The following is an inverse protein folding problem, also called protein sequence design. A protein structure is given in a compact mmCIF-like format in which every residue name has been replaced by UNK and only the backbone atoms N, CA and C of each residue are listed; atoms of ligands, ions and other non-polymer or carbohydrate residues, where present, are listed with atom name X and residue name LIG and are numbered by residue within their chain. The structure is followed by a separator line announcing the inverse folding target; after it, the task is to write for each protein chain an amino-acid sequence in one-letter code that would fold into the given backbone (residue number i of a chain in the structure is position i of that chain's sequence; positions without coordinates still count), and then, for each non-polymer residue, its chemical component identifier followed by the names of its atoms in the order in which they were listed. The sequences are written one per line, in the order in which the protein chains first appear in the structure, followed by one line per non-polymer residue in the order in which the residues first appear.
data_IF_873796803600
#
_entry.id   IF_873796803600
#
_cell.length_a   1.000
_cell.length_b   1.000
_cell.length_c   1.000
_cell.angle_alpha   90.00
_cell.angle_beta   90.00
_cell.angle_gamma   90.00
#
_symmetry.space_group_name_H-M   'P 1'
#
loop_
_entity.id
_entity.type
_entity.pdbx_description
1 polymer ?
#
# COMPACT_ATOMS: atom_id res chain seq x y z
N UNK A 1 -0.48 -7.06 -7.41
CA UNK A 1 0.45 -7.31 -6.37
C UNK A 1 0.18 -8.69 -5.66
N UNK A 2 -1.37 -9.17 -5.21
CA UNK A 2 -1.46 -10.25 -4.65
C UNK A 2 -2.57 -10.90 -5.57
N UNK A 3 -2.80 -12.27 -5.02
CA UNK A 3 -3.67 -13.20 -5.58
C UNK A 3 -4.90 -12.78 -4.77
N UNK A 4 -6.20 -12.54 -5.41
CA UNK A 4 -7.38 -11.99 -4.47
C UNK A 4 -8.44 -13.08 -4.70
N UNK A 5 -9.15 -13.71 -3.90
CA UNK A 5 -10.09 -15.03 -3.68
C UNK A 5 -11.67 -14.47 -3.05
N UNK A 6 -12.61 -14.08 -3.41
CA UNK A 6 -13.77 -14.71 -2.86
C UNK A 6 -13.82 -16.14 -2.18
N UNK A 7 -13.97 -15.82 -0.77
CA UNK A 7 -14.32 -16.79 -0.05
C UNK A 7 -14.88 -17.06 0.89
N UNK A 8 -16.08 -18.23 1.46
CA UNK A 8 -16.76 -18.66 2.34
C UNK A 8 -15.76 -19.36 3.57
N UNK A 9 -15.99 -19.27 4.69
CA UNK A 9 -15.51 -20.22 5.74
C UNK A 9 -16.34 -19.65 6.72
N UNK A 10 -16.70 -21.18 7.77
CA UNK A 10 -16.99 -21.04 8.67
C UNK A 10 -16.09 -21.19 9.93
N UNK A 11 -16.83 -20.26 10.82
CA UNK A 11 -16.45 -20.17 12.49
C UNK A 11 -16.28 -21.22 13.25
N UNK A 12 -15.40 -21.08 14.34
CA UNK A 12 -15.93 -21.87 15.71
C UNK A 12 -17.12 -22.37 16.04
N UNK A 13 -18.19 -21.53 15.78
CA UNK A 13 -19.60 -21.52 16.36
C UNK A 13 -20.30 -21.98 15.26
N UNK A 14 -19.96 -22.16 13.87
CA UNK A 14 -20.64 -22.80 12.94
C UNK A 14 -21.10 -21.85 11.86
N UNK A 15 -20.50 -20.31 12.16
CA UNK A 15 -21.37 -18.92 11.38
C UNK A 15 -20.47 -19.22 9.92
N UNK A 16 -20.80 -19.05 8.98
CA UNK A 16 -20.65 -18.93 7.64
C UNK A 16 -20.06 -17.83 7.43
N UNK A 17 -19.09 -17.37 7.36
CA UNK A 17 -18.96 -15.96 6.63
C UNK A 17 -17.87 -15.70 4.86
N UNK A 18 -18.74 -14.99 4.02
CA UNK A 18 -18.11 -14.67 3.61
C UNK A 18 -17.04 -13.13 3.64
N UNK A 19 -16.24 -13.85 2.73
CA UNK A 19 -14.58 -12.62 2.84
C UNK A 19 -14.05 -12.61 1.72
N UNK A 20 -12.88 -11.56 1.53
CA UNK A 20 -11.86 -11.96 0.94
C UNK A 20 -10.68 -12.22 1.15
N UNK A 21 -10.21 -13.03 0.68
CA UNK A 21 -8.37 -13.69 0.91
C UNK A 21 -7.64 -13.23 -0.13
N UNK A 22 -6.57 -12.25 0.62
CA UNK A 22 -5.45 -11.99 -0.32
C UNK A 22 -4.59 -12.48 -0.19
N UNK A 23 -3.46 -12.78 -1.17
CA UNK A 23 -2.30 -14.16 -0.46
C UNK A 23 -1.33 -13.10 -1.69
N UNK A 24 -0.16 -13.26 -0.52
CA UNK A 24 0.86 -12.52 -1.27
C UNK A 24 1.97 -13.87 -1.46
N UNK A 25 2.03 -14.16 -2.92
CA UNK A 25 2.39 -15.21 -3.83
C UNK A 25 2.96 -15.05 -4.80
N UNK A 26 4.21 -14.92 -4.69
CA UNK A 26 5.26 -14.71 -5.90
C UNK A 26 5.12 -15.38 -7.21
N UNK A 27 4.05 -16.88 -6.91
CA UNK A 27 4.06 -17.73 -8.17
C UNK A 27 2.99 -16.66 -8.98
N UNK A 28 1.94 -16.27 -8.25
CA UNK A 28 0.84 -15.76 -8.98
C UNK A 28 0.22 -13.86 -8.60
N UNK A 29 1.33 -13.38 -8.20
CA UNK A 29 0.83 -12.00 -8.78
C UNK A 29 1.08 -11.95 -10.16
N UNK A 30 -0.07 -11.56 -10.55
CA UNK A 30 -0.08 -10.58 -11.93
C UNK A 30 0.46 -9.57 -12.35
N UNK A 31 0.72 -8.82 -11.42
CA UNK A 31 1.37 -7.45 -11.71
C UNK A 31 3.07 -7.28 -11.45
N UNK A 32 3.06 -8.72 -9.98
CA UNK A 32 4.28 -8.67 -9.95
C UNK A 32 5.25 -9.19 -11.20
N UNK A 33 4.84 -10.04 -12.11
CA UNK A 33 5.19 -10.51 -12.87
C UNK A 33 5.01 -10.03 -14.78
N UNK A 34 4.64 -8.69 -14.23
CA UNK A 34 4.23 -7.60 -15.57
C UNK A 34 5.55 -6.93 -15.31
N UNK A 35 6.80 -7.27 -16.77
CA UNK A 35 8.06 -6.52 -16.56
C UNK A 35 7.91 -5.38 -16.90
N UNK A 36 8.53 -4.05 -16.86
CA UNK A 36 8.98 -3.19 -17.75
C UNK A 36 8.96 -3.22 -19.18
N UNK A 37 9.12 -4.09 -19.50
CA UNK A 37 9.34 -4.39 -21.17
C UNK A 37 7.78 -5.22 -21.47
N UNK A 38 6.26 -4.87 -21.09
CA UNK A 38 5.78 -5.46 -21.25
C UNK A 38 5.61 -7.04 -21.61
N UNK A 39 6.71 -7.49 -20.96
CA UNK A 39 6.59 -8.81 -21.28
C UNK A 39 5.89 -9.84 -19.95
N UNK A 40 5.17 -10.53 -20.08
CA UNK A 40 5.10 -11.41 -19.11
C UNK A 40 6.22 -12.39 -18.76
N UNK A 41 6.42 -12.57 -17.28
CA UNK A 41 7.42 -13.50 -16.96
C UNK A 41 6.61 -14.56 -16.07
N UNK A 42 6.05 -15.24 -16.46
CA UNK A 42 5.60 -16.32 -16.22
C UNK A 42 6.14 -17.03 -15.37
N UNK A 43 5.29 -17.56 -13.96
CA UNK A 43 6.26 -18.62 -13.17
C UNK A 43 6.14 -20.21 -13.90
N UNK A 44 7.19 -20.37 -13.77
CA UNK A 44 7.71 -21.85 -14.50
C UNK A 44 8.47 -22.73 -13.72
N UNK A 45 8.53 -23.77 -13.64
CA UNK A 45 9.02 -25.21 -12.95
C UNK A 45 10.75 -24.79 -12.81
N UNK A 46 11.03 -24.37 -13.55
CA UNK A 46 12.34 -23.95 -13.49
C UNK A 46 12.62 -22.88 -12.72
N UNK A 47 11.83 -21.95 -12.84
CA UNK A 47 12.05 -20.69 -11.35
C UNK A 47 11.83 -21.22 -10.07
N UNK A 48 11.22 -22.36 -9.56
CA UNK A 48 10.88 -22.79 -8.46
C UNK A 48 11.85 -23.74 -8.07
N UNK A 49 12.67 -24.38 -9.10
CA UNK A 49 13.64 -25.37 -8.47
C UNK A 49 14.89 -24.55 -8.37
N UNK A 50 14.65 -23.42 -9.02
CA UNK A 50 16.13 -22.36 -9.27
C UNK A 50 15.90 -21.71 -7.61
N UNK A 51 14.72 -21.31 -7.41
CA UNK A 51 14.66 -20.47 -5.95
C UNK A 51 14.57 -21.82 -5.14
N UNK A 52 14.26 -22.52 -4.73
CA UNK A 52 14.32 -23.81 -4.19
C UNK A 52 15.76 -24.62 -3.62
N UNK A 53 16.33 -24.50 -4.86
CA UNK A 53 17.76 -24.56 -4.48
C UNK A 53 18.69 -23.05 -3.63
N UNK A 54 18.42 -22.05 -4.08
CA UNK A 54 18.65 -20.70 -3.49
C UNK A 54 18.80 -20.79 -2.34
N UNK A 55 17.39 -21.43 -1.49
CA UNK A 55 16.74 -21.13 -0.27
C UNK A 55 17.64 -22.13 0.45
N UNK A 56 17.53 -23.62 -0.02
CA UNK A 56 18.32 -25.11 0.50
C UNK A 56 19.66 -24.66 0.62
N UNK A 57 20.60 -23.66 -0.34
CA UNK A 57 21.75 -23.65 -0.05
C UNK A 57 21.88 -21.90 0.92
N UNK A 58 20.86 -21.63 1.82
CA UNK A 58 21.16 -20.88 2.56
C UNK A 58 21.20 -19.17 2.11
N UNK A 59 20.94 -18.88 1.26
CA UNK A 59 21.56 -17.87 0.29
C UNK A 59 20.66 -16.54 0.80
N UNK A 60 19.27 -16.49 0.81
CA UNK A 60 17.97 -15.87 1.26
C UNK A 60 18.80 -14.76 2.44
N UNK A 61 19.38 -15.21 3.54
CA UNK A 61 19.00 -13.76 4.70
C UNK A 61 20.18 -12.85 3.74
N UNK A 62 21.46 -13.49 3.36
CA UNK A 62 22.43 -12.50 3.00
C UNK A 62 21.93 -11.59 2.07
N UNK A 63 20.99 -12.40 0.76
CA UNK A 63 20.49 -11.98 -0.16
C UNK A 63 19.73 -10.65 0.08
N UNK A 64 18.63 -10.79 1.31
CA UNK A 64 17.55 -9.97 1.20
C UNK A 64 18.30 -8.88 1.85
N UNK A 65 19.40 -8.83 3.32
CA UNK A 65 20.59 -7.70 3.56
C UNK A 65 20.87 -7.56 2.59
N UNK A 66 21.69 -7.87 1.34
CA UNK A 66 21.84 -7.10 -0.22
C UNK A 66 20.94 -5.96 -0.85
N UNK A 67 19.69 -6.32 -0.97
CA UNK A 67 18.52 -5.72 -1.21
C UNK A 67 18.10 -4.50 -0.28
N UNK A 68 18.26 -5.17 0.77
CA UNK A 68 17.89 -3.62 1.98
C UNK A 68 18.63 -2.70 1.45
N UNK A 69 20.37 -3.39 1.80
CA UNK A 69 21.28 -2.03 2.01
C UNK A 69 21.65 -1.20 0.40
N UNK A 70 20.86 -1.84 -0.84
CA UNK A 70 20.76 -1.32 -2.19
C UNK A 70 19.95 -0.39 -1.97
N UNK A 71 18.55 -0.69 -1.48
CA UNK A 71 17.45 0.11 -1.44
C UNK A 71 17.91 1.74 -0.60
N UNK A 72 18.37 1.14 0.71
CA UNK A 72 19.43 2.88 0.64
C UNK A 72 20.17 3.39 0.51
N UNK A 73 20.63 3.03 -1.04
CA UNK A 73 22.02 3.40 -1.22
C UNK A 73 21.71 4.04 -3.08
N UNK A 74 21.05 3.41 -3.17
CA UNK A 74 20.52 3.81 -5.04
C UNK A 74 18.61 4.37 -4.73
N UNK A 75 18.60 5.25 -5.73
CA UNK A 75 17.91 6.43 -5.72
C UNK A 75 16.44 5.34 -6.12
N UNK A 76 16.48 4.36 -7.08
CA UNK A 76 15.56 3.43 -7.18
C UNK A 76 15.81 2.05 -6.85
N UNK A 77 15.14 1.46 -5.97
CA UNK A 77 15.07 0.06 -5.42
C UNK A 77 15.52 -0.94 -6.75
N UNK A 78 16.26 -1.80 -6.48
CA UNK A 78 16.33 -3.23 -7.49
C UNK A 78 15.02 -3.48 -8.00
N UNK A 79 14.73 -3.66 -8.96
CA UNK A 79 13.63 -4.19 -9.57
C UNK A 79 14.19 -5.55 -9.76
N UNK A 80 12.82 -6.56 -9.11
CA UNK A 80 13.28 -8.23 -9.56
C UNK A 80 13.48 -8.26 -11.52
N UNK A 81 13.34 -7.49 -12.19
CA UNK A 81 13.12 -8.28 -13.51
C UNK A 81 14.64 -7.46 -13.92
N UNK A 82 15.51 -6.68 -13.65
CA UNK A 82 17.09 -6.56 -13.88
C UNK A 82 17.62 -8.00 -13.49
N UNK A 83 17.09 -9.09 -12.27
CA UNK A 83 18.03 -10.16 -12.31
C UNK A 83 17.76 -11.33 -13.55
N UNK A 84 16.50 -10.91 -14.57
CA UNK A 84 16.50 -11.77 -15.66
C UNK A 84 17.38 -11.46 -17.03
N UNK A 85 18.84 -10.34 -16.81
CA UNK A 85 19.55 -10.31 -17.04
C UNK A 85 21.13 -10.62 -16.86
N UNK A 86 20.90 -11.37 -16.23
CA UNK A 86 21.94 -12.29 -15.56
C UNK A 86 22.86 -12.92 -16.45
N UNK A 87 24.03 -12.84 -16.60
CA UNK A 87 24.54 -14.32 -17.97
C UNK A 87 23.99 -15.44 -17.10
N UNK A 88 23.85 -15.62 -16.22
CA UNK A 88 23.99 -17.29 -15.59
C UNK A 88 22.30 -17.50 -15.39
N UNK A 89 21.64 -17.74 -16.19
CA UNK A 89 20.35 -17.66 -16.31
C UNK A 89 20.18 -18.40 -14.82
N UNK A 90 20.47 -19.71 -14.54
CA UNK A 90 19.98 -20.73 -13.27
C UNK A 90 20.09 -19.36 -11.95
N UNK A 91 21.09 -18.50 -11.75
CA UNK A 91 21.62 -17.27 -10.50
C UNK A 91 20.53 -16.21 -10.92
N UNK A 92 20.07 -15.80 -12.14
CA UNK A 92 19.29 -14.72 -12.31
C UNK A 92 17.46 -15.47 -12.34
N UNK A 93 17.48 -16.53 -12.33
CA UNK A 93 16.37 -16.34 -12.15
C UNK A 93 16.06 -16.76 -10.75
N UNK A 94 16.59 -17.64 -9.93
CA UNK A 94 16.70 -17.51 -7.89
C UNK A 94 16.19 -16.40 -7.60
N UNK A 95 17.50 -15.47 -8.17
CA UNK A 95 17.41 -13.98 -7.84
C UNK A 95 16.27 -13.10 -7.93
N UNK A 96 15.56 -13.31 -8.64
CA UNK A 96 14.04 -12.80 -9.54
C UNK A 96 13.31 -12.94 -8.76
N UNK A 97 12.95 -14.57 -7.83
CA UNK A 97 11.99 -15.24 -7.57
C UNK A 97 12.40 -14.83 -6.18
N UNK A 98 13.46 -14.83 -5.63
CA UNK A 98 13.47 -13.98 -4.19
C UNK A 98 13.27 -13.02 -3.95
N UNK A 99 13.57 -12.01 -5.28
CA UNK A 99 12.94 -10.62 -5.06
C UNK A 99 11.66 -10.54 -5.24
N UNK A 100 10.83 -11.35 -5.77
CA UNK A 100 9.53 -11.27 -5.92
C UNK A 100 8.90 -12.06 -4.48
N UNK A 101 9.40 -12.79 -4.09
CA UNK A 101 9.45 -13.14 -2.75
C UNK A 101 9.22 -11.99 -2.13
N UNK A 102 10.57 -11.14 -1.69
CA UNK A 102 10.68 -10.16 -0.44
C UNK A 102 9.83 -9.03 -1.19
N UNK A 103 9.43 -8.70 -2.17
CA UNK A 103 8.36 -7.85 -2.33
C UNK A 103 6.91 -8.80 -1.62
N UNK A 104 6.71 -9.48 -2.06
CA UNK A 104 5.37 -9.96 -1.88
C UNK A 104 5.28 -10.22 0.17
N UNK A 105 6.37 -10.27 1.02
CA UNK A 105 6.31 -10.10 2.06
C UNK A 105 6.66 -8.49 2.73
N UNK A 106 6.98 -7.49 1.85
CA UNK A 106 6.84 -6.00 2.29
C UNK A 106 5.63 -5.73 1.86
N UNK A 107 4.66 -6.45 1.02
CA UNK A 107 3.53 -5.98 0.52
C UNK A 107 2.94 -6.48 1.82
N UNK A 108 2.72 -7.31 2.31
CA UNK A 108 2.16 -8.00 3.24
C UNK A 108 2.42 -7.27 5.13
N UNK A 109 3.39 -7.04 4.62
CA UNK A 109 3.78 -6.24 6.07
C UNK A 109 3.21 -4.75 6.21
N UNK A 110 3.39 -4.05 5.00
CA UNK A 110 2.97 -2.87 5.12
C UNK A 110 1.28 -2.96 5.08
N UNK A 111 0.25 -3.53 4.09
CA UNK A 111 -0.56 -3.81 4.71
C UNK A 111 -1.16 -4.06 5.89
N UNK A 112 -0.64 -4.94 6.75
CA UNK A 112 -1.13 -5.19 8.00
C UNK A 112 -0.73 -4.06 8.57
N UNK A 113 0.65 -3.21 8.73
CA UNK A 113 0.67 -2.46 9.18
C UNK A 113 -0.32 -0.92 9.12
N UNK A 114 -0.91 -0.55 8.06
CA UNK A 114 -1.85 -0.08 7.40
C UNK A 114 -2.97 -0.09 8.16
N UNK A 115 -3.79 -1.62 8.56
CA UNK A 115 -4.71 -2.19 9.21
C UNK A 115 -4.63 -1.66 10.41
N UNK A 116 -3.57 -1.87 11.04
CA UNK A 116 -3.78 -1.78 12.37
C UNK A 116 -3.49 -0.26 13.16
N UNK A 117 -3.14 0.42 12.09
CA UNK A 117 -2.79 2.25 12.10
C UNK A 117 -4.37 2.43 11.79
N UNK A 118 -5.19 2.34 11.27
CA UNK A 118 -6.43 2.45 10.84
C UNK A 118 -7.88 1.35 11.47
N UNK A 119 -7.43 0.91 12.48
CA UNK A 119 -8.35 0.05 13.51
C UNK A 119 -9.43 1.13 13.52
N UNK A 120 -9.68 2.61 14.03
CA UNK A 120 -10.58 3.23 14.32
C UNK A 120 -11.31 3.47 12.82
N UNK A 121 -10.97 3.07 11.63
CA UNK A 121 -11.77 3.32 10.59
C UNK A 121 -12.20 2.21 10.00
N UNK A 122 -11.86 0.86 10.42
CA UNK A 122 -12.08 -0.49 10.18
C UNK A 122 -13.62 -0.49 10.06
N UNK A 123 -14.22 -1.18 8.54
CA UNK A 123 -15.60 -1.22 8.89
C UNK A 123 -16.56 0.31 8.46
N UNK A 124 -15.93 1.11 8.36
CA UNK A 124 -16.24 2.10 7.88
C UNK A 124 -15.62 3.38 6.82
N UNK A 125 -14.53 3.22 6.68
CA UNK A 125 -13.73 3.94 5.37
C UNK A 125 -12.71 2.75 4.72
N UNK A 126 -12.14 2.12 5.42
CA UNK A 126 -11.78 0.94 5.22
C UNK A 126 -12.01 -0.32 5.75
N UNK A 127 -12.28 -1.67 4.92
CA UNK A 127 -12.82 -2.67 5.33
C UNK A 127 -12.21 -3.37 6.37
N UNK A 128 -13.40 -4.38 7.53
CA UNK A 128 -12.45 -4.81 8.53
C UNK A 128 -11.32 -6.01 8.18
N UNK A 129 -10.22 -5.87 8.85
CA UNK A 129 -9.17 -7.47 8.29
C UNK A 129 -9.87 -8.20 9.59
N UNK A 130 -10.30 -9.22 9.29
CA UNK A 130 -10.66 -10.56 10.04
C UNK A 130 -9.65 -11.07 10.53
N UNK A 131 -8.83 -11.64 10.06
CA UNK A 131 -7.16 -12.26 9.90
C UNK A 131 -6.14 -12.01 9.32
N UNK A 132 -5.02 -12.37 9.89
CA UNK A 132 -4.03 -13.04 9.39
C UNK A 132 -4.10 -14.37 9.00
N UNK A 133 -3.57 -14.98 7.57
CA UNK A 133 -3.37 -16.11 6.75
C UNK A 133 -2.04 -16.57 7.01
N UNK A 134 -1.89 -17.81 6.72
CA UNK A 134 -0.55 -18.40 6.42
C UNK A 134 -0.64 -19.47 5.65
N UNK A 135 0.00 -19.92 4.77
CA UNK A 135 -0.67 -21.28 4.11
C UNK A 135 1.11 -21.94 3.89
N UNK A 136 1.08 -22.86 4.47
CA UNK A 136 2.40 -23.52 4.32
C UNK A 136 1.98 -24.74 3.30
N UNK A 137 2.68 -25.17 2.61
CA UNK A 137 2.63 -25.97 1.73
C UNK A 137 3.13 -27.64 2.47
N UNK A 138 2.14 -28.29 2.48
CA UNK A 138 2.06 -29.64 3.03
C UNK A 138 2.97 -30.19 2.70
N UNK A 139 3.29 -30.34 1.45
CA UNK A 139 4.28 -31.34 1.11
C UNK A 139 5.84 -31.47 0.94
N UNK A 140 6.38 -30.25 1.37
CA UNK A 140 7.45 -29.72 1.55
C UNK A 140 7.99 -29.58 2.55
N UNK A 141 6.73 -29.50 3.89
CA UNK A 141 6.90 -29.05 5.52
C UNK A 141 8.16 -30.25 6.48
N UNK A 142 8.05 -31.65 5.46
CA UNK A 142 8.98 -32.84 6.16
C UNK A 142 10.11 -32.87 5.41
N UNK A 143 10.54 -32.06 4.38
CA UNK A 143 12.07 -32.50 4.21
C UNK A 143 13.07 -30.73 4.20
N UNK A 144 12.22 -29.72 4.46
CA UNK A 144 13.31 -27.85 4.62
C UNK A 144 13.65 -28.53 6.06
N UNK A 145 14.81 -27.79 5.72
CA UNK A 145 15.22 -27.60 7.23
C UNK A 145 14.49 -25.29 7.51
N UNK A 146 14.07 -26.38 9.29
CA UNK A 146 13.56 -25.26 9.95
C UNK A 146 13.66 -23.88 9.15
N UNK A 147 15.18 -23.38 9.46
CA UNK A 147 15.50 -21.96 8.92
C UNK A 147 15.32 -21.45 7.85
N UNK A 148 14.42 -22.60 7.15
CA UNK A 148 14.44 -22.38 5.38
C UNK A 148 12.75 -22.22 4.92
N UNK A 149 12.02 -23.08 6.02
CA UNK A 149 10.67 -23.01 6.10
C UNK A 149 9.79 -21.64 5.85
N UNK A 150 10.25 -20.28 6.92
CA UNK A 150 9.31 -19.00 6.36
C UNK A 150 9.36 -18.84 4.92
N UNK A 151 10.21 -19.08 3.98
CA UNK A 151 10.22 -18.96 2.57
C UNK A 151 9.92 -19.53 1.75
N UNK A 152 9.07 -20.61 2.13
CA UNK A 152 8.03 -21.33 1.27
C UNK A 152 6.50 -21.05 2.18
N UNK A 153 6.36 -20.08 3.43
CA UNK A 153 5.01 -19.72 3.84
C UNK A 153 4.36 -18.46 2.46
N UNK A 154 3.16 -19.17 2.16
CA UNK A 154 2.32 -17.76 1.69
C UNK A 154 1.45 -17.02 2.64
N UNK A 155 2.09 -15.75 2.74
CA UNK A 155 1.64 -15.10 3.98
C UNK A 155 -0.06 -14.15 2.96
N UNK A 156 -1.08 -14.20 4.01
CA UNK A 156 -1.80 -13.31 3.64
C UNK A 156 -3.33 -12.73 4.18
N UNK A 157 -4.25 -12.03 4.10
CA UNK A 157 -4.96 -11.02 5.14
C UNK A 157 -6.71 -11.74 4.39
N UNK A 158 -7.32 -11.47 5.50
CA UNK A 158 -8.69 -12.53 4.92
C UNK A 158 -9.32 -10.86 5.82
N UNK A 159 -10.58 -10.02 4.28
CA UNK A 159 -11.04 -9.17 4.66
C UNK A 159 -12.32 -9.59 4.61
N UNK A 160 -13.24 -8.08 5.36
CA UNK A 160 -14.40 -8.11 4.83
C UNK A 160 -14.95 -8.08 3.18
N UNK A 161 -16.13 -8.63 3.19
CA UNK A 161 -16.21 -8.68 1.73
C UNK A 161 -17.46 -8.03 1.58
N UNK A 162 -17.22 -6.63 0.87
CA UNK A 162 -17.97 -5.37 0.02
C UNK A 162 -18.85 -6.11 -1.01
N UNK A 163 -20.43 -5.93 -1.11
CA UNK A 163 -21.40 -6.51 -2.10
C UNK A 163 -21.37 -5.20 -2.46
N UNK A 164 -20.55 -4.68 -3.66
CA UNK A 164 -20.36 -3.40 -4.53
C UNK A 164 -20.24 -3.63 -5.76
N UNK A 165 -19.19 -2.50 -6.09
CA UNK A 165 -19.24 -2.07 -7.08
C UNK A 165 -17.35 -1.46 -7.08
N UNK A 166 -16.68 -1.68 -8.17
CA UNK A 166 -15.25 -0.82 -8.13
C UNK A 166 -15.83 0.69 -8.33
N UNK A 167 -15.16 1.57 -8.04
CA UNK A 167 -15.03 2.90 -8.41
C UNK A 167 -14.72 3.27 -9.91
N UNK A 168 -13.40 2.77 -10.13
CA UNK A 168 -12.76 3.15 -11.09
C UNK A 168 -13.59 2.34 -12.60
N UNK A 169 -14.65 1.22 -12.05
CA UNK A 169 -15.58 0.47 -13.01
C UNK A 169 -16.91 1.59 -13.60
N UNK A 170 -17.03 2.72 -13.19
CA UNK A 170 -18.26 3.26 -13.44
C UNK A 170 -18.60 3.89 -14.96
N UNK A 171 -17.25 3.45 -15.25
CA UNK A 171 -16.90 4.18 -16.97
C UNK A 171 -17.41 2.64 -17.88
N UNK A 172 -17.74 2.05 -17.45
CA UNK A 172 -17.96 0.27 -17.87
C UNK A 172 -19.40 -0.27 -18.14
N UNK A 173 -19.88 0.68 -17.21
CA UNK A 173 -21.76 0.37 -16.78
C UNK A 173 -22.67 1.40 -17.41
N UNK A 174 -24.06 1.63 -17.68
CA UNK A 174 -25.01 2.73 -17.44
C UNK A 174 -24.79 3.43 -16.70
N UNK A 175 -24.34 4.36 -16.18
CA UNK A 175 -24.33 5.59 -15.07
C UNK A 175 -25.24 5.08 -14.22
N UNK A 176 -25.13 5.66 -12.98
CA UNK A 176 -26.25 5.66 -11.65
C UNK A 176 -26.57 6.62 -12.29
N UNK A 177 -28.04 6.45 -12.37
CA UNK A 177 -29.07 7.37 -12.86
C UNK A 177 -29.63 8.76 -12.66
N UNK A 178 -28.45 8.84 -10.97
CA UNK A 178 -28.16 10.50 -10.71
C UNK A 178 -26.94 10.54 -10.36
N UNK A 179 -26.53 11.63 -10.67
CA UNK A 179 -25.15 12.08 -11.01
C UNK A 179 -25.13 12.86 -9.27
N UNK A 180 -26.10 13.28 -8.40
CA UNK A 180 -25.73 13.76 -7.39
C UNK A 180 -24.83 12.67 -6.64
N UNK A 181 -26.31 11.58 -6.93
CA UNK A 181 -25.57 10.47 -5.66
C UNK A 181 -23.89 9.97 -6.13
N UNK A 182 -23.67 9.75 -7.26
CA UNK A 182 -22.41 9.96 -7.94
C UNK A 182 -21.44 11.09 -7.30
N UNK A 183 -21.59 12.02 -7.29
CA UNK A 183 -20.78 13.31 -6.76
C UNK A 183 -20.73 12.86 -4.97
N UNK A 184 -21.99 12.37 -4.45
CA UNK A 184 -21.80 11.99 -2.87
C UNK A 184 -20.64 11.25 -2.72
N UNK A 185 -20.90 10.00 -3.68
CA UNK A 185 -19.96 8.94 -3.66
C UNK A 185 -18.54 9.13 -3.66
N UNK A 186 -17.98 10.06 -4.60
CA UNK A 186 -16.53 10.76 -5.27
C UNK A 186 -16.32 11.20 -4.18
N UNK A 187 -16.79 12.41 -3.63
CA UNK A 187 -16.63 13.17 -2.41
C UNK A 187 -16.44 12.29 -1.45
N UNK A 188 -17.10 11.62 -0.35
CA UNK A 188 -16.81 10.62 0.57
C UNK A 188 -15.71 9.65 0.23
N UNK A 189 -15.48 9.34 -0.81
CA UNK A 189 -14.10 8.57 -1.11
C UNK A 189 -13.27 9.27 -1.40
N UNK A 190 -12.95 10.93 -2.16
CA UNK A 190 -11.92 11.79 -1.42
C UNK A 190 -11.53 12.10 0.05
N UNK A 191 -12.51 12.48 0.86
CA UNK A 191 -12.78 12.82 2.27
C UNK A 191 -12.14 11.47 2.93
N UNK A 192 -12.56 10.30 2.69
CA UNK A 192 -11.93 8.78 2.96
C UNK A 192 -10.42 9.00 3.22
N UNK A 193 -10.03 9.17 1.73
CA UNK A 193 -8.42 9.30 1.64
C UNK A 193 -7.65 10.33 2.71
N UNK A 194 -8.18 11.52 2.59
CA UNK A 194 -7.78 12.20 3.65
C UNK A 194 -8.14 12.36 5.16
N UNK A 195 -8.68 11.11 5.30
CA UNK A 195 -8.96 10.81 6.98
C UNK A 195 -7.88 9.87 6.88
N UNK A 196 -7.58 8.78 6.01
CA UNK A 196 -6.45 8.22 6.29
C UNK A 196 -5.29 8.75 6.12
N UNK A 197 -4.81 10.34 5.28
CA UNK A 197 -4.28 10.98 5.91
C UNK A 197 -3.33 11.61 6.92
N UNK A 198 -5.13 11.80 7.57
CA UNK A 198 -4.65 12.48 8.97
C UNK A 198 -4.07 11.42 9.92
N UNK A 199 -4.18 10.02 9.88
CA UNK A 199 -3.54 8.81 10.35
C UNK A 199 -2.06 8.28 9.88
N UNK A 200 -1.40 9.50 9.63
CA UNK A 200 0.22 9.64 9.25
C UNK A 200 0.17 8.40 7.67
N UNK A 201 -0.76 7.82 7.06
CA UNK A 201 -0.76 7.35 6.11
C UNK A 201 -0.59 7.97 4.64
N UNK A 202 0.36 7.90 3.70
CA UNK A 202 0.34 8.32 2.47
C UNK A 202 -0.07 6.78 1.80
N UNK A 203 -1.35 7.02 0.69
CA UNK A 203 -1.23 5.73 0.05
C UNK A 203 -0.27 6.04 -1.37
N UNK A 204 0.22 5.27 -1.76
CA UNK A 204 1.18 5.41 -2.78
C UNK A 204 0.41 5.11 -3.76
N UNK A 205 -0.44 4.11 -3.61
CA UNK A 205 -1.15 3.57 -4.60
C UNK A 205 -3.03 4.69 -4.89
N UNK A 206 -2.98 5.09 -4.45
CA UNK A 206 -4.28 6.11 -4.23
C UNK A 206 -5.19 6.10 -5.57
N UNK A 207 -5.70 5.38 -6.18
CA UNK A 207 -6.71 5.51 -6.92
C UNK A 207 -8.24 4.98 -7.12
N UNK A 208 -9.59 5.30 -8.21
CA UNK A 208 -10.89 5.18 -7.82
C UNK A 208 -10.70 3.39 -8.22
N UNK A 209 -9.99 2.65 -8.97
CA UNK A 209 -9.60 1.59 -8.85
C UNK A 209 -9.72 0.59 -7.44
N UNK A 210 -8.81 1.37 -6.54
CA UNK A 210 -8.67 1.02 -4.76
C UNK A 210 -10.04 1.49 -4.58
N UNK A 211 -11.05 1.49 -4.81
CA UNK A 211 -12.00 2.07 -3.91
C UNK A 211 -13.48 0.86 -4.80
N UNK A 212 -13.56 0.50 -3.39
CA UNK A 212 -15.08 -0.53 -3.40
C UNK A 212 -16.56 0.20 -2.75
N UNK A 213 -17.41 0.48 -3.51
CA UNK A 213 -18.52 0.90 -3.01
C UNK A 213 -19.57 -0.10 -2.73
N UNK A 214 -20.00 0.25 -1.42
CA UNK A 214 -21.14 -0.75 -0.81
C UNK A 214 -22.67 -0.42 -2.34
N UNK A 215 -23.00 -1.64 -2.60
CA UNK A 215 -24.10 -0.94 -3.63
C UNK A 215 -25.65 -0.97 -2.77
N UNK A 216 -25.27 -1.46 -1.64
CA UNK A 216 -26.98 -0.67 -0.55
C UNK A 216 -26.56 0.19 0.21
N UNK A 217 -25.71 0.74 0.53
CA UNK A 217 -25.76 1.60 1.08
C UNK A 217 -24.82 3.14 0.02
N UNK A 218 -23.80 3.06 -0.57
CA UNK A 218 -23.33 3.54 -1.63
C UNK A 218 -22.09 4.28 -0.82
N UNK A 219 -21.76 3.40 0.19
CA UNK A 219 -20.47 3.86 0.92
C UNK A 219 -19.43 3.54 0.74
N UNK A 220 -18.53 4.50 -0.36
CA UNK A 220 -17.42 3.66 -0.33
C UNK A 220 -16.14 3.35 0.56
N UNK A 221 -15.20 2.43 0.12
CA UNK A 221 -14.31 1.67 1.13
C UNK A 221 -13.09 1.59 0.38
N UNK A 222 -12.07 2.32 0.96
CA UNK A 222 -10.76 2.44 0.65
C UNK A 222 -9.87 0.91 0.61
N UNK A 223 -9.68 0.30 -0.74
CA UNK A 223 -8.65 -1.41 -0.12
C UNK A 223 -7.89 -1.16 -0.56
N UNK A 224 -6.76 -2.05 -0.78
CA UNK A 224 -5.51 -2.41 -1.08
C UNK A 224 -4.49 -1.37 -0.91
N UNK A 225 -3.96 -1.54 0.12
CA UNK A 225 -3.42 -0.67 1.33
C UNK A 225 -1.91 -1.28 1.45
N UNK A 226 -2.10 -2.39 0.57
CA UNK A 226 -0.26 -2.95 -0.04
C UNK A 226 0.96 -1.93 -0.02
N UNK A 227 0.69 -0.74 -0.56
CA UNK A 227 1.73 0.27 -0.71
C UNK A 227 1.42 1.65 -0.26
N UNK A 228 1.48 2.03 0.88
CA UNK A 228 1.80 2.87 1.66
C UNK A 228 2.89 3.86 2.25
N UNK A 229 2.96 4.60 2.76
CA UNK A 229 3.82 5.31 2.95
C UNK A 229 3.58 5.69 4.77
N UNK A 230 4.44 5.78 5.34
CA UNK A 230 4.38 5.63 6.77
C UNK A 230 4.83 7.06 7.62
N UNK A 231 4.32 7.68 7.93
CA UNK A 231 4.83 9.13 8.04
C UNK A 231 6.33 8.97 9.17
N UNK A 232 6.06 8.13 10.18
CA UNK A 232 7.20 8.26 11.13
C UNK A 232 8.52 7.49 10.58
N UNK A 233 7.90 6.54 9.20
CA UNK A 233 9.57 6.01 8.39
C UNK A 233 9.73 7.03 7.47
N UNK A 234 8.88 8.11 6.58
CA UNK A 234 9.46 9.01 5.55
C UNK A 234 10.35 9.98 6.90
N UNK A 235 9.93 10.77 7.42
CA UNK A 235 10.79 11.15 8.66
C UNK A 235 11.98 10.63 9.03
N UNK A 236 12.09 9.46 9.30
CA UNK A 236 13.22 8.89 9.64
C UNK A 236 14.14 8.78 8.20
N UNK A 237 13.55 9.01 6.95
CA UNK A 237 14.24 8.67 6.04
C UNK A 237 14.97 9.84 5.31
N UNK A 238 13.75 10.96 5.54
CA UNK A 238 14.46 12.17 5.41
C UNK A 238 15.71 12.76 6.06
N UNK A 239 15.46 12.26 7.26
CA UNK A 239 16.76 12.53 8.53
C UNK A 239 17.84 11.57 7.87
N UNK A 240 17.86 10.92 7.25
CA UNK A 240 19.09 9.84 6.97
C UNK A 240 19.59 10.41 5.69
N UNK A 241 18.28 11.38 4.69
CA UNK A 241 18.73 11.37 3.27
C UNK A 241 19.53 13.13 3.84
N UNK A 242 19.83 13.90 5.28
CA UNK A 242 20.17 15.10 5.25
C UNK A 242 18.92 16.23 5.01
N UNK A 243 17.74 16.06 4.83
CA UNK A 243 16.85 17.39 4.32
C UNK A 243 16.53 17.97 6.08
N UNK A 244 17.17 17.96 6.61
CA UNK A 244 17.06 18.93 7.97
C UNK A 244 18.12 20.24 8.14
N UNK A 245 19.27 20.02 6.98
CA UNK A 245 19.94 20.83 6.65
C UNK A 245 19.10 22.15 6.14
N UNK A 246 18.66 22.05 5.06
CA UNK A 246 17.61 22.86 4.58
C UNK A 246 17.03 23.74 5.60
N UNK A 247 17.02 25.43 5.30
CA UNK A 247 16.46 25.96 6.77
C UNK A 247 14.85 26.11 6.77
N UNK A 248 14.24 25.84 5.68
CA UNK A 248 12.96 25.70 5.86
C UNK A 248 12.12 24.67 5.88
N UNK A 249 13.34 23.85 5.98
CA UNK A 249 12.69 22.44 6.18
C UNK A 249 11.66 21.89 7.07
N UNK A 250 10.51 21.14 7.03
CA UNK A 250 9.67 21.06 8.34
C UNK A 250 9.00 19.26 8.00
N UNK A 251 9.40 18.42 8.91
CA UNK A 251 8.97 17.39 8.11
C UNK A 251 7.53 17.50 9.00
N UNK A 252 6.66 17.86 9.04
CA UNK A 252 5.32 17.85 9.43
C UNK A 252 4.55 18.66 8.19
N UNK A 253 5.28 19.38 7.82
CA UNK A 253 5.01 20.29 6.23
C UNK A 253 5.17 19.35 4.84
N UNK A 254 6.64 18.84 5.47
CA UNK A 254 6.73 17.98 3.97
C UNK A 254 5.46 16.95 3.88
N UNK A 255 5.52 16.08 4.51
CA UNK A 255 4.30 15.24 4.85
C UNK A 255 3.04 15.65 4.44
N UNK A 256 2.48 16.81 4.63
CA UNK A 256 1.52 17.31 4.38
C UNK A 256 1.68 17.59 2.68
N UNK A 257 2.29 18.11 2.48
CA UNK A 257 2.55 18.43 0.94
C UNK A 257 2.58 17.78 -0.03
N UNK A 258 3.46 16.17 0.63
CA UNK A 258 3.19 14.83 0.15
C UNK A 258 1.76 14.10 -0.02
N UNK A 259 1.14 14.73 1.31
CA UNK A 259 -0.36 13.25 1.37
C UNK A 259 -1.22 13.94 0.21
N UNK A 260 -1.47 15.43 0.23
CA UNK A 260 -2.07 16.19 -0.72
C UNK A 260 -2.73 15.82 -1.99
N UNK A 261 -1.90 15.08 -2.83
CA UNK A 261 -2.26 14.61 -3.62
C UNK A 261 -3.68 12.95 -3.44
N UNK A 262 -3.72 12.28 -2.89
CA UNK A 262 -4.13 11.52 -2.32
C UNK A 262 -5.61 11.98 -2.67
N UNK A 263 -6.49 12.52 -1.81
CA UNK A 263 -7.52 12.61 -2.33
C UNK A 263 -8.15 13.28 -3.60
N UNK A 264 -7.48 13.94 -4.19
CA UNK A 264 -7.32 14.65 -5.60
C UNK A 264 -6.98 12.71 -6.66
N UNK A 265 -6.37 12.05 -6.64
CA UNK A 265 -5.80 10.76 -7.41
C UNK A 265 -7.33 9.82 -7.07
N UNK A 266 -8.43 10.30 -6.32
CA UNK A 266 -9.70 10.01 -6.96
C UNK A 266 -10.52 10.54 -7.35
N UNK A 267 -10.82 12.02 -6.67
CA UNK A 267 -11.87 12.73 -7.00
C UNK A 267 -11.40 13.28 -8.01
N UNK A 268 -10.50 14.21 -8.62
CA UNK A 268 -10.19 14.88 -10.06
C UNK A 268 -10.05 13.63 -10.78
N UNK A 269 -9.16 12.70 -11.08
CA UNK A 269 -9.47 11.31 -11.85
C UNK A 269 -11.28 11.18 -12.27
N UNK A 270 -12.18 10.57 -10.96
CA UNK A 270 -13.37 10.76 -11.09
C UNK A 270 -14.08 11.77 -12.19
N UNK A 271 -13.98 12.97 -11.39
CA UNK A 271 -14.25 14.37 -12.35
C UNK A 271 -14.06 14.71 -13.60
N UNK A 272 -12.72 14.21 -13.71
CA UNK A 272 -12.03 14.11 -15.20
C UNK A 272 -13.23 13.03 -16.11
N UNK A 273 -12.93 12.19 -15.79
CA UNK A 273 -13.79 10.67 -16.61
C UNK A 273 -15.59 10.96 -16.60
N UNK A 274 -16.42 11.63 -15.55
CA UNK A 274 -17.20 11.80 -15.85
C UNK A 274 -17.55 12.99 -17.05
N UNK A 275 -16.72 14.04 -16.64
CA UNK A 275 -17.19 15.18 -17.39
C UNK A 275 -16.36 14.74 -18.93
N UNK A 276 -15.62 14.23 -19.34
CA UNK A 276 -15.60 13.47 -20.61
C UNK A 276 -16.70 12.71 -20.99
N UNK A 277 -17.60 11.91 -20.15
CA UNK A 277 -18.31 11.17 -20.57
C UNK A 277 -20.18 12.04 -21.23
N UNK A 278 -20.04 12.71 -20.22
CA UNK A 278 -21.55 13.62 -19.76
C UNK A 278 -21.39 14.79 -20.22
N UNK A 279 -20.43 15.44 -20.53
CA UNK A 279 -19.89 16.49 -20.33
C UNK A 279 -20.88 17.70 -19.03
N UNK A 280 -20.84 17.54 -18.15
CA UNK A 280 -21.09 17.56 -16.81
C UNK A 280 -19.86 17.54 -15.72
N UNK A 281 -19.67 18.92 -15.17
CA UNK A 281 -18.32 18.53 -14.08
C UNK A 281 -18.54 18.71 -13.04
N UNK A 282 -19.05 17.47 -11.93
CA UNK A 282 -19.22 17.46 -10.72
C UNK A 282 -17.99 18.70 -9.86
N UNK A 283 -18.88 18.92 -8.80
CA UNK A 283 -17.97 19.74 -7.64
C UNK A 283 -17.62 18.64 -6.59
N UNK A 284 -16.48 18.81 -6.53
CA UNK A 284 -15.23 18.00 -5.86
C UNK A 284 -14.62 19.18 -4.88
N UNK A 285 -15.26 18.69 -3.26
CA UNK A 285 -14.49 19.72 -2.55
C UNK A 285 -13.04 18.92 -1.84
N UNK A 286 -11.69 19.55 -1.78
CA UNK A 286 -10.87 19.54 -1.07
C UNK A 286 -10.41 20.19 -0.15
N UNK A 287 -9.90 19.33 0.76
CA UNK A 287 -9.31 19.91 2.13
C UNK A 287 -8.22 20.78 1.17
N UNK A 288 -8.07 22.20 2.37
CA UNK A 288 -7.30 23.76 1.92
C UNK A 288 -5.67 22.79 2.74
N UNK A 289 -4.82 22.32 2.06
CA UNK A 289 -3.52 22.38 2.17
C UNK A 289 -2.95 22.99 2.72
N UNK A 290 -3.50 23.99 1.68
CA UNK A 290 -2.06 25.34 2.09
C UNK A 290 -2.43 26.34 3.29
N UNK A 291 -3.67 25.79 3.97
CA UNK A 291 -4.32 26.65 5.23
C UNK A 291 -3.91 25.47 6.62
N UNK A 292 -4.07 24.22 6.26
CA UNK A 292 -3.07 23.35 6.95
C UNK A 292 -1.65 23.24 7.28
N UNK A 293 -1.25 23.71 6.16
CA UNK A 293 0.30 23.85 6.49
C UNK A 293 0.84 25.26 6.81
N UNK A 294 -0.21 25.90 6.51
CA UNK A 294 0.06 27.53 7.41
C UNK A 294 -0.20 27.30 8.85
N UNK A 295 -0.74 26.82 9.26
CA UNK A 295 -1.58 26.33 10.82
C UNK A 295 -0.46 25.47 11.24
N UNK A 296 0.36 24.67 11.05
CA UNK A 296 1.59 23.66 11.61
C UNK A 296 2.74 24.69 11.63
N UNK A 297 2.61 25.48 10.64
CA UNK A 297 4.05 26.72 10.67
C UNK A 297 4.04 27.62 12.14
N UNK A 298 2.32 28.12 11.98
CA UNK A 298 2.14 29.38 13.07
C UNK A 298 2.13 28.64 14.46
N UNK A 299 1.85 27.05 14.88
CA UNK A 299 1.81 26.70 16.25
C UNK A 299 2.91 26.02 16.36
N UNK A 300 4.24 25.94 15.69
CA UNK A 300 5.53 25.91 15.79
C UNK A 300 6.11 27.21 16.13
N UNK A 301 5.92 28.40 15.67
CA UNK A 301 6.54 29.27 15.56
C UNK A 301 5.74 30.07 17.05
N UNK A 302 4.85 29.98 17.33
CA UNK A 302 3.96 29.82 18.66
C UNK A 302 4.69 29.21 19.82
N UNK A 303 5.19 27.91 19.76
CA UNK A 303 6.06 27.05 20.84
C UNK A 303 7.49 27.60 20.69
N UNK A 304 7.75 27.98 19.75
CA UNK A 304 9.83 28.29 19.64
C UNK A 304 9.24 29.57 20.65
N UNK A 305 8.55 30.79 20.19
CA UNK A 305 8.31 32.32 21.39
C UNK A 305 8.28 31.62 22.69
N UNK A 306 7.34 31.09 22.80
CA UNK A 306 7.13 30.62 24.14
C UNK A 306 8.81 29.75 24.86
N UNK A 307 8.80 28.90 23.98
CA UNK A 307 10.84 28.39 24.59
C UNK A 307 11.76 29.60 25.26
N UNK A 308 11.46 30.53 23.97
CA UNK A 308 12.75 31.38 24.23
C UNK A 308 12.51 32.38 25.10
N UNK A 309 11.84 32.61 25.77
CA UNK A 309 11.39 33.89 26.74
C UNK A 309 11.59 32.83 27.95
N UNK A 310 11.73 31.71 28.23
CA UNK A 310 12.34 30.45 29.27
C UNK A 310 13.68 31.30 29.60
N UNK A 311 14.71 31.22 29.18
CA UNK A 311 15.99 31.15 29.00
C UNK A 311 16.14 32.47 30.21
N UNK A 312 16.29 31.87 31.44
CA UNK A 312 17.27 33.13 32.32
C UNK A 312 18.79 33.99 31.71
N UNK A 313 18.23 35.51 31.81
CA UNK A 313 19.51 36.36 31.26
C UNK A 313 20.45 35.88 32.39
N UNK A 314 21.72 35.46 32.41
CA UNK A 314 22.62 34.90 33.91
C UNK A 314 23.15 37.14 33.55
N UNK A 315 22.51 37.66 34.44
CA UNK A 315 23.24 38.99 35.07
C UNK A 315 24.72 38.87 35.65
N UNK A 316 25.40 39.17 34.75
CA UNK A 316 26.78 39.75 35.22
C UNK A 316 26.59 40.91 36.18
#
# INVERSE_FOLDING_TARGET
MAVVLDVSFQTRRGQLIHGVLKLYDRRFGSSLRNILTNKPAPYTQENEAAFETFVGRGMMPEFIHYLKQKSETETLPIAAWQFLEEPDRTKGLAKFEATLWHDCIEYFECETKAYNRLADLQGKLVPRMLAHVSLSPTKLATSIAPEAAPYFDVRGILLERIDGYCLGDVELGPLPQDLRTLQQVIQSAADAAHEINKRGIIMNDCAPRNVVVDGKSNTPRIVDLAQCYFREELVEQWYKDGWQEDEDWDPDVEYWEQAENNPAAIGLVMVTRIQKRTGVKLDIRYPDYKEIIAGIRRRKAEVAAAEGKGAPQKSS
#
